data_IF_637596925788
#
_entry.id   IF_637596925788
#
_cell.length_a   1.000
_cell.length_b   1.000
_cell.length_c   1.000
_cell.angle_alpha   90.00
_cell.angle_beta   90.00
_cell.angle_gamma   90.00
#
_symmetry.space_group_name_H-M   'P 1'
#
loop_
_entity.id
_entity.type
_entity.pdbx_description
1 polymer ?
#
# COMPACT_ATOMS: atom_id res chain seq x y z
N UNK A 1 12.97 0.91 10.55
CA UNK A 1 13.19 1.10 9.45
C UNK A 1 13.70 -0.56 8.83
N UNK A 2 13.13 -0.71 7.87
CA UNK A 2 13.37 -2.17 7.04
C UNK A 2 14.77 -1.83 6.81
N UNK A 3 15.43 -2.94 7.07
CA UNK A 3 16.96 -2.78 6.45
C UNK A 3 16.80 -3.79 5.34
N UNK A 4 16.77 -2.90 3.92
CA UNK A 4 17.02 -3.96 2.98
C UNK A 4 18.35 -4.95 2.75
N UNK A 5 18.98 -5.05 3.21
CA UNK A 5 20.25 -5.79 4.02
C UNK A 5 19.56 -7.26 4.45
N UNK A 6 18.59 -7.19 5.02
CA UNK A 6 17.80 -8.40 5.52
C UNK A 6 16.61 -9.23 4.73
N UNK A 7 16.66 -8.46 3.51
CA UNK A 7 15.87 -9.13 2.44
C UNK A 7 16.77 -9.49 1.38
N UNK A 8 17.29 -10.52 1.77
CA UNK A 8 18.27 -11.42 0.75
C UNK A 8 17.12 -11.39 -0.62
N UNK A 9 18.03 -10.63 -1.89
CA UNK A 9 17.38 -11.31 -2.71
C UNK A 9 18.06 -11.84 -3.59
N UNK A 10 17.57 -12.96 -4.98
CA UNK A 10 18.09 -13.87 -5.54
C UNK A 10 19.22 -13.03 -6.51
N UNK A 11 20.84 -13.73 -6.17
CA UNK A 11 21.82 -12.31 -7.49
C UNK A 11 21.32 -13.08 -9.01
N UNK A 12 20.27 -13.76 -9.48
CA UNK A 12 20.06 -13.53 -10.49
C UNK A 12 18.99 -12.16 -10.43
N UNK A 13 19.34 -11.53 -11.81
CA UNK A 13 18.52 -10.66 -12.20
C UNK A 13 17.21 -10.68 -12.68
N UNK A 14 16.83 -11.99 -12.98
CA UNK A 14 15.24 -11.91 -13.70
C UNK A 14 14.40 -12.49 -12.04
N UNK A 15 15.18 -13.16 -11.44
CA UNK A 15 14.38 -13.78 -9.83
C UNK A 15 14.33 -12.75 -9.50
N UNK A 16 15.58 -11.58 -9.19
CA UNK A 16 15.38 -10.77 -8.16
C UNK A 16 14.02 -9.44 -8.58
N UNK A 17 14.10 -9.36 -10.05
CA UNK A 17 13.22 -8.16 -10.58
C UNK A 17 11.60 -8.96 -10.13
N UNK A 18 11.19 -10.27 -10.57
CA UNK A 18 10.10 -10.90 -10.31
C UNK A 18 9.89 -11.06 -8.54
N UNK A 19 11.25 -11.04 -7.61
CA UNK A 19 10.61 -10.93 -6.16
C UNK A 19 10.09 -9.34 -6.12
N UNK A 20 11.07 -8.30 -6.64
CA UNK A 20 10.61 -6.86 -6.47
C UNK A 20 8.46 -6.86 -7.13
N UNK A 21 8.65 -7.00 -7.64
CA UNK A 21 7.55 -7.35 -8.66
C UNK A 21 6.38 -7.80 -7.65
N UNK A 22 6.39 -9.28 -6.88
CA UNK A 22 6.27 -9.35 -5.81
C UNK A 22 5.46 -8.86 -4.80
N UNK A 23 6.66 -8.45 -4.45
CA UNK A 23 6.70 -7.42 -2.73
C UNK A 23 5.87 -6.08 -3.50
N UNK A 24 5.77 -5.54 -4.67
CA UNK A 24 5.12 -4.60 -5.00
C UNK A 24 3.49 -4.78 -4.94
N UNK A 25 3.41 -5.90 -5.49
CA UNK A 25 1.65 -6.25 -5.27
C UNK A 25 0.98 -6.59 -3.77
N UNK A 26 1.90 -7.07 -2.92
CA UNK A 26 2.02 -7.31 -1.94
C UNK A 26 1.30 -6.09 -1.04
N UNK A 27 2.51 -4.86 -1.33
CA UNK A 27 2.54 -4.13 -0.54
C UNK A 27 1.25 -3.04 -0.88
N UNK A 28 1.05 -3.41 -2.60
CA UNK A 28 -0.64 -2.85 -2.88
C UNK A 28 -1.88 -3.03 -2.13
N UNK A 29 -1.86 -4.75 -2.08
CA UNK A 29 -3.23 -5.45 -1.12
C UNK A 29 -2.85 -5.04 0.01
N UNK A 30 -1.43 -5.30 0.65
CA UNK A 30 -1.89 -4.69 2.35
C UNK A 30 -2.28 -2.47 2.74
N UNK A 31 -1.90 -1.85 1.87
CA UNK A 31 -2.07 -0.67 1.67
C UNK A 31 -3.60 -0.37 1.55
N UNK A 32 -4.23 -1.09 0.43
CA UNK A 32 -5.94 -1.12 0.44
C UNK A 32 -6.60 -1.66 1.35
N UNK A 33 -6.18 -2.72 2.10
CA UNK A 33 -6.76 -3.27 3.40
C UNK A 33 -6.70 -2.85 4.56
N UNK A 34 -5.40 -1.72 5.02
CA UNK A 34 -5.45 -0.55 5.84
C UNK A 34 -6.24 0.68 5.51
N UNK A 35 -6.33 0.69 4.28
CA UNK A 35 -6.96 2.26 4.15
C UNK A 35 -8.88 1.63 4.20
N UNK A 36 -8.80 0.17 3.89
CA UNK A 36 -10.66 0.48 4.18
C UNK A 36 -10.83 0.03 5.71
N UNK A 37 -9.89 -0.47 6.31
CA UNK A 37 -10.03 -0.16 7.74
C UNK A 37 -10.15 0.86 7.97
N UNK A 38 -9.07 2.06 8.01
CA UNK A 38 -9.12 2.89 8.37
C UNK A 38 -10.08 3.69 8.02
N UNK A 39 -10.89 3.89 6.81
CA UNK A 39 -12.25 4.05 6.94
C UNK A 39 -13.55 3.64 7.72
N UNK A 40 -13.31 2.19 7.55
CA UNK A 40 -14.45 1.67 8.28
C UNK A 40 -14.01 1.74 9.92
N UNK A 41 -13.16 2.84 10.20
CA UNK A 41 -13.01 3.61 11.68
C UNK A 41 -13.27 4.67 11.68
N UNK A 42 -13.78 5.62 10.59
CA UNK A 42 -14.07 6.71 10.50
C UNK A 42 -13.04 7.96 10.40
N UNK A 43 -11.75 7.12 10.05
CA UNK A 43 -10.67 8.07 9.18
C UNK A 43 -10.87 9.12 8.37
N UNK A 44 -10.71 10.33 8.23
CA UNK A 44 -10.78 11.52 7.11
C UNK A 44 -9.50 10.70 5.85
N UNK A 45 -9.71 10.76 4.72
CA UNK A 45 -8.92 11.00 3.52
C UNK A 45 -7.47 11.71 4.03
N UNK A 46 -7.40 13.09 4.97
CA UNK A 46 -6.53 13.65 4.99
C UNK A 46 -5.81 13.27 6.18
N UNK A 47 -6.29 12.42 6.67
CA UNK A 47 -5.44 11.76 7.90
C UNK A 47 -4.66 10.29 7.20
N UNK A 48 -5.55 9.70 6.75
CA UNK A 48 -4.88 8.26 5.63
C UNK A 48 -3.65 9.13 4.73
N UNK A 49 -4.13 10.02 4.06
CA UNK A 49 -2.64 10.75 3.46
C UNK A 49 -1.67 10.80 3.97
N UNK A 50 -1.85 11.14 5.18
CA UNK A 50 -0.75 11.87 6.22
C UNK A 50 0.05 10.26 6.17
N UNK A 51 -0.82 9.49 7.01
CA UNK A 51 0.37 8.35 7.08
C UNK A 51 0.78 7.25 6.27
N UNK A 52 0.55 7.70 4.80
CA UNK A 52 0.92 7.35 3.51
C UNK A 52 1.86 7.94 3.29
N UNK A 53 2.46 9.30 3.70
CA UNK A 53 2.59 9.84 3.07
C UNK A 53 2.71 10.70 2.37
N UNK A 54 1.68 11.28 1.45
CA UNK A 54 1.09 11.20 -0.07
C UNK A 54 0.41 13.17 0.00
N UNK A 55 0.27 13.23 -0.78
CA UNK A 55 -1.25 14.27 -0.90
C UNK A 55 -2.38 14.12 -0.90
N UNK A 56 -3.55 14.28 -0.19
CA UNK A 56 -4.58 14.24 0.41
C UNK A 56 -5.23 13.88 -1.51
N UNK A 57 -5.18 14.48 -2.61
CA UNK A 57 -5.45 14.52 -3.97
C UNK A 57 -4.43 13.24 -4.59
N UNK A 58 -3.53 12.35 -3.97
CA UNK A 58 -2.90 11.31 -4.69
C UNK A 58 -3.14 10.30 -4.45
N UNK A 59 -3.77 10.13 -2.71
CA UNK A 59 -4.73 9.66 -1.97
C UNK A 59 -5.67 9.15 -2.56
N UNK A 60 -6.51 10.03 -2.75
CA UNK A 60 -7.82 10.07 -3.47
C UNK A 60 -7.94 9.53 -4.92
N UNK A 61 -6.52 9.80 -5.33
CA UNK A 61 -6.85 9.41 -7.05
C UNK A 61 -6.45 8.01 -7.17
N UNK A 62 -5.59 7.52 -6.02
CA UNK A 62 -5.20 6.05 -6.58
C UNK A 62 -6.17 5.23 -5.35
N UNK A 63 -6.88 5.48 -4.53
CA UNK A 63 -7.89 4.47 -3.63
C UNK A 63 -9.03 4.98 -3.16
N UNK A 64 -9.73 6.34 -4.17
CA UNK A 64 -11.13 6.42 -4.11
C UNK A 64 -11.95 5.01 -4.54
N UNK A 65 -11.30 4.40 -5.01
CA UNK A 65 -12.51 2.92 -5.07
C UNK A 65 -12.60 2.38 -4.29
N UNK A 66 -11.77 2.50 -2.90
CA UNK A 66 -11.97 1.57 -1.61
C UNK A 66 -13.44 1.67 -0.81
N UNK A 67 -13.21 3.46 -0.40
CA UNK A 67 -14.90 3.76 -0.06
C UNK A 67 -15.98 3.57 -0.64
N UNK A 68 -16.01 3.00 -1.42
CA UNK A 68 -17.28 2.89 -2.21
C UNK A 68 -17.55 1.31 -2.17
N UNK A 69 -16.59 0.16 -1.99
CA UNK A 69 -17.25 -0.92 -1.85
C UNK A 69 -18.24 -1.65 -0.51
N UNK A 70 -18.75 -2.62 -0.55
CA UNK A 70 -19.27 -3.29 0.70
C UNK A 70 -19.02 -3.43 1.83
N UNK A 71 -19.47 -2.79 3.38
CA UNK A 71 -19.37 -3.00 4.38
C UNK A 71 -19.49 -4.43 4.10
N UNK A 72 -18.79 -5.02 4.20
CA UNK A 72 -18.78 -7.15 5.04
C UNK A 72 -18.18 -6.55 6.49
#
# INVERSE_FOLDING_TARGET
MLDLNALHLPDDPDEALAAVVALRRLADTLERRAVRSALGQGWSWARIAQALGVSKQAAHKRLSDIGNGPAT
#
